data_IF_663407808255
#
_entry.id   IF_663407808255
#
_cell.length_a   1.000
_cell.length_b   1.000
_cell.length_c   1.000
_cell.angle_alpha   90.00
_cell.angle_beta   90.00
_cell.angle_gamma   90.00
#
_symmetry.space_group_name_H-M   'P 1'
#
loop_
_entity.id
_entity.type
_entity.pdbx_description
1 polymer ?
#
# COMPACT_ATOMS: atom_id res chain seq x y z
N UNK A 1 21.24 -3.55 3.07
CA UNK A 1 21.37 -2.13 3.56
C UNK A 1 19.63 -1.80 3.29
N UNK A 2 19.35 -1.12 3.59
CA UNK A 2 17.80 -0.62 4.20
C UNK A 2 17.61 0.43 3.43
N UNK A 3 16.58 0.53 2.25
CA UNK A 3 16.26 2.24 1.71
C UNK A 3 14.64 2.42 1.91
N UNK A 4 15.09 3.74 2.42
CA UNK A 4 13.76 4.22 2.71
C UNK A 4 13.14 4.63 1.08
N UNK A 5 11.41 4.07 1.38
CA UNK A 5 10.79 4.84 0.29
C UNK A 5 9.63 5.64 0.66
N UNK A 6 9.28 6.11 -0.19
CA UNK A 6 8.03 7.25 -0.31
C UNK A 6 7.11 6.64 -1.21
N UNK A 7 5.74 6.56 -1.28
CA UNK A 7 5.24 5.84 -2.73
C UNK A 7 3.79 6.69 -2.14
N UNK A 8 3.46 7.41 -3.35
CA UNK A 8 2.21 8.19 -3.40
C UNK A 8 0.81 7.88 -4.60
N UNK A 9 -0.20 7.81 -4.28
CA UNK A 9 -1.27 7.44 -5.31
C UNK A 9 -2.62 7.73 -4.95
N UNK A 10 -3.36 7.91 -5.75
CA UNK A 10 -4.97 8.43 -5.02
C UNK A 10 -5.54 6.98 -5.51
N UNK A 11 -6.36 6.87 -4.17
CA UNK A 11 -7.68 5.91 -4.71
C UNK A 11 -8.46 5.99 -5.18
N UNK A 12 -9.06 5.18 -6.48
CA UNK A 12 -9.43 5.50 -7.73
C UNK A 12 -10.85 5.32 -7.46
N UNK A 13 -11.92 6.09 -7.90
CA UNK A 13 -13.48 5.94 -7.54
C UNK A 13 -13.45 4.40 -8.25
N UNK A 14 -12.90 3.53 -8.50
CA UNK A 14 -13.54 1.73 -8.55
C UNK A 14 -12.84 1.26 -7.08
N UNK A 15 -12.65 1.99 -6.47
CA UNK A 15 -11.89 1.20 -5.10
C UNK A 15 -13.08 1.88 -4.40
N UNK A 16 -13.64 2.30 -4.43
CA UNK A 16 -14.76 2.77 -3.43
C UNK A 16 -15.59 1.76 -2.53
N UNK A 17 -15.42 1.89 -1.09
CA UNK A 17 -16.11 1.06 -0.01
C UNK A 17 -14.61 -0.04 -0.20
N UNK A 18 -13.86 -0.01 -0.80
CA UNK A 18 -12.87 -1.32 -0.72
C UNK A 18 -11.83 -1.23 0.79
N UNK A 19 -11.51 -2.61 1.45
CA UNK A 19 -10.46 -2.28 2.84
C UNK A 19 -9.42 -1.32 2.20
N UNK A 20 -9.15 -0.73 2.71
CA UNK A 20 -7.39 0.44 2.96
C UNK A 20 -6.00 -0.68 2.37
N UNK A 21 -6.10 -1.92 3.46
CA UNK A 21 -5.10 -2.89 2.81
C UNK A 21 -5.24 -3.53 1.26
N UNK A 22 -6.78 -3.64 1.01
CA UNK A 22 -6.68 -3.54 -0.45
C UNK A 22 -6.35 -2.93 -1.55
N UNK A 23 -7.19 -2.01 -1.62
CA UNK A 23 -6.91 -0.69 -1.74
C UNK A 23 -5.33 -0.30 -2.30
N UNK A 24 -4.73 0.15 -1.68
CA UNK A 24 -3.02 0.14 -1.21
C UNK A 24 -2.27 -0.98 -1.93
N UNK A 25 -2.46 -2.12 -2.21
CA UNK A 25 -2.09 -3.51 -2.76
C UNK A 25 -2.48 -3.55 -4.32
N UNK A 26 -3.73 -2.77 -4.55
CA UNK A 26 -3.90 -2.97 -6.10
C UNK A 26 -3.57 -1.50 -6.40
N UNK A 27 -3.29 -0.44 -6.07
CA UNK A 27 -2.27 0.72 -5.99
C UNK A 27 -0.97 0.81 -6.52
N UNK A 28 -0.09 -0.41 -5.33
CA UNK A 28 1.43 -0.67 -5.51
C UNK A 28 1.46 -2.44 -5.26
N UNK A 29 1.18 -2.29 -6.69
CA UNK A 29 1.03 -4.17 -7.06
C UNK A 29 2.56 -4.99 -7.42
N UNK A 30 3.50 -3.68 -6.97
CA UNK A 30 4.90 -4.83 -6.62
C UNK A 30 5.25 -4.47 -5.44
N UNK A 31 4.07 -4.78 -4.40
CA UNK A 31 4.36 -5.46 -2.75
C UNK A 31 3.38 -6.06 -3.26
N UNK A 32 3.58 -7.30 -2.14
CA UNK A 32 2.59 -8.41 -1.92
C UNK A 32 1.51 -7.90 -0.40
N UNK A 33 0.46 -8.09 -0.73
CA UNK A 33 -0.61 -7.87 0.32
C UNK A 33 -0.11 -7.84 1.95
N UNK A 34 0.81 -9.10 2.24
CA UNK A 34 1.39 -9.33 3.37
C UNK A 34 2.12 -8.23 4.33
N UNK A 35 2.85 -7.70 2.67
CA UNK A 35 3.74 -6.60 2.99
C UNK A 35 3.08 -5.26 3.52
N UNK A 36 1.85 -5.04 2.58
CA UNK A 36 1.10 -3.71 2.81
C UNK A 36 0.69 -4.13 4.33
N UNK A 37 0.13 -4.92 4.87
CA UNK A 37 -0.77 -5.50 6.27
C UNK A 37 0.45 -4.59 7.21
N UNK A 38 2.00 -5.15 7.07
CA UNK A 38 2.54 -5.08 7.70
C UNK A 38 3.15 -3.59 8.07
N UNK A 39 3.22 -3.12 7.03
CA UNK A 39 3.61 -1.15 7.07
C UNK A 39 2.03 -0.43 7.55
N UNK A 40 0.99 -1.07 7.27
CA UNK A 40 -0.17 -0.50 7.73
C UNK A 40 -0.05 -0.75 9.33
N UNK A 41 -0.15 -1.90 9.41
CA UNK A 41 -0.13 -2.27 11.42
C UNK A 41 1.36 -1.47 11.87
N UNK A 42 2.29 -1.12 11.30
CA UNK A 42 3.27 -0.39 11.75
C UNK A 42 3.32 1.43 11.49
N UNK A 43 1.66 1.93 11.02
CA UNK A 43 1.63 2.99 10.94
C UNK A 43 2.49 3.76 10.18
N UNK A 44 2.52 3.41 8.52
CA UNK A 44 3.74 3.23 7.61
C UNK A 44 2.71 4.07 6.46
N UNK A 45 1.33 4.09 6.58
CA UNK A 45 0.23 4.49 5.34
C UNK A 45 -0.12 5.45 5.55
N UNK A 46 -0.59 6.38 5.17
CA UNK A 46 -1.58 7.77 5.87
C UNK A 46 -2.43 7.72 4.74
N UNK A 47 -3.82 8.13 4.94
CA UNK A 47 -4.94 8.36 3.88
C UNK A 47 -5.22 10.02 4.09
N UNK A 48 -5.19 10.83 3.33
CA UNK A 48 -4.84 12.25 3.32
C UNK A 48 -4.14 13.12 4.41
N UNK A 49 -3.10 12.52 4.76
CA UNK A 49 -2.11 12.80 5.60
C UNK A 49 -2.26 12.28 7.20
N UNK A 50 -3.73 11.76 7.24
CA UNK A 50 -4.02 10.71 8.51
C UNK A 50 -3.32 9.27 8.20
N UNK A 51 -2.16 8.90 9.72
CA UNK A 51 -1.87 8.06 9.63
C UNK A 51 -3.16 7.15 10.18
N UNK A 52 -3.40 5.62 9.16
CA UNK A 52 -3.90 4.93 9.35
C UNK A 52 -3.55 3.61 9.52
N UNK A 53 -4.04 2.77 10.87
CA UNK A 53 -3.67 1.40 11.42
C UNK A 53 -4.34 0.43 11.47
N UNK A 54 -5.85 0.38 10.58
CA UNK A 54 -6.46 -0.35 10.83
C UNK A 54 -7.05 -0.87 9.74
N UNK A 55 -6.60 -2.19 9.21
CA UNK A 55 -6.94 -3.25 7.92
C UNK A 55 -8.31 -2.77 7.44
N UNK A 56 -9.30 -2.84 8.19
CA UNK A 56 -10.30 -2.90 8.00
C UNK A 56 -11.28 -1.33 7.32
N UNK A 57 -10.38 -0.59 7.48
CA UNK A 57 -10.99 0.62 7.33
C UNK A 57 -11.13 0.75 5.74
N UNK A 58 -12.24 1.74 5.52
CA UNK A 58 -12.90 1.95 4.04
C UNK A 58 -12.47 3.00 3.30
N UNK A 59 -11.58 3.01 2.37
CA UNK A 59 -11.62 3.90 1.27
C UNK A 59 -12.97 4.43 0.29
N UNK A 60 -12.99 5.57 0.32
CA UNK A 60 -14.32 6.16 -0.09
C UNK A 60 -14.00 6.52 -1.35
N UNK A 61 -12.92 6.82 -2.14
CA UNK A 61 -12.51 7.25 -3.51
C UNK A 61 -11.79 8.61 -3.49
N UNK A 62 -10.82 8.81 -4.04
CA UNK A 62 -10.51 10.40 -4.22
C UNK A 62 -9.23 10.57 -3.15
N UNK A 63 -8.80 9.47 -2.39
CA UNK A 63 -8.10 10.06 -1.13
C UNK A 63 -6.59 9.70 -1.51
N UNK A 64 -5.54 10.39 -1.03
CA UNK A 64 -4.40 10.50 -1.01
C UNK A 64 -3.71 9.10 -0.25
N UNK A 65 -3.15 8.57 -0.75
CA UNK A 65 -2.35 7.34 -0.11
C UNK A 65 -0.64 7.53 -0.22
N UNK A 66 -0.52 7.81 0.88
CA UNK A 66 0.79 7.61 1.40
C UNK A 66 1.58 6.52 2.08
N UNK A 67 2.21 5.68 1.33
CA UNK A 67 3.43 4.94 1.93
C UNK A 67 4.84 5.06 2.38
N UNK A 68 4.85 5.45 3.30
CA UNK A 68 6.28 5.56 3.68
C UNK A 68 7.20 4.51 4.97
N UNK A 69 7.70 3.92 3.58
CA UNK A 69 8.27 2.61 4.52
C UNK A 69 9.81 2.42 4.08
N UNK A 70 10.70 1.44 4.82
CA UNK A 70 11.81 1.16 4.97
C UNK A 70 11.81 -0.17 4.32
N UNK A 71 12.01 -0.47 2.70
CA UNK A 71 12.35 -1.71 1.98
C UNK A 71 13.88 -2.38 2.11
N UNK A 72 14.16 -3.28 2.90
CA UNK A 72 15.21 -4.36 2.80
C UNK A 72 15.02 -4.84 1.27
N UNK A 73 16.12 -5.05 0.56
CA UNK A 73 16.37 -5.16 -0.83
C UNK A 73 16.32 -6.74 -0.54
N UNK A 74 15.65 -7.49 -0.86
CA UNK A 74 15.71 -9.02 -1.25
C UNK A 74 15.67 -8.92 -3.02
N UNK A 75 16.71 -9.68 -3.25
CA UNK A 75 16.71 -10.48 -4.83
C UNK A 75 15.49 -10.58 -5.18
N UNK A 76 14.71 -9.97 -6.01
CA UNK A 76 13.12 -10.18 -6.16
C UNK A 76 13.60 -10.99 -7.77
N UNK A 77 13.82 -12.62 -7.58
CA UNK A 77 13.73 -13.45 -8.48
C UNK A 77 12.72 -13.12 -9.55
N UNK A 78 12.60 -12.35 -10.86
CA UNK A 78 11.81 -12.43 -11.85
C UNK A 78 11.19 -13.75 -11.78
N UNK A 79 9.49 -13.60 -11.92
CA UNK A 79 8.64 -14.35 -12.43
C UNK A 79 7.20 -13.86 -12.07
N UNK A 80 6.10 -13.95 -13.16
CA UNK A 80 5.85 -14.61 -13.92
C UNK A 80 4.64 -13.79 -14.38
N UNK A 81 4.71 -13.91 -16.15
CA UNK A 81 3.74 -13.55 -17.51
C UNK A 81 3.11 -14.64 -16.64
N UNK A 82 1.54 -14.48 -16.98
CA UNK A 82 0.61 -15.29 -17.12
C UNK A 82 -0.86 -15.05 -18.05
N UNK A 83 -0.09 -15.35 -19.54
CA UNK A 83 -1.31 -15.27 -20.62
C UNK A 83 -1.69 -14.12 -21.02
#
# INVERSE_FOLDING_TARGET
>A
MAQQIELKSTVNPSQLGQRLDQAVAELFDEFSRSRIKEWLLAGKISVDGQVITKPRFKVMGGEEIVVAARLKMKNVGKRKIFL
#
